data_IF_944780323568
#
_entry.id   IF_944780323568
#
_cell.length_a   1.000
_cell.length_b   1.000
_cell.length_c   1.000
_cell.angle_alpha   90.00
_cell.angle_beta   90.00
_cell.angle_gamma   90.00
#
_symmetry.space_group_name_H-M   'P 1'
#
loop_
_entity.id
_entity.type
_entity.pdbx_description
1 polymer ?
#
# COMPACT_ATOMS: atom_id res chain seq x y z
N UNK A 1 12.95 10.62 -19.00
CA UNK A 1 11.59 11.20 -18.31
C UNK A 1 11.62 10.42 -16.60
N UNK A 2 10.80 11.82 -15.43
CA UNK A 2 11.03 11.24 -14.06
C UNK A 2 9.94 10.60 -13.99
N UNK A 3 9.46 9.28 -13.64
CA UNK A 3 8.69 8.88 -13.58
C UNK A 3 8.09 8.99 -11.80
N UNK A 4 6.55 9.21 -11.70
CA UNK A 4 6.39 9.84 -10.28
C UNK A 4 5.12 8.76 -9.96
N UNK A 5 5.08 8.32 -8.70
CA UNK A 5 4.01 7.47 -8.31
C UNK A 5 2.79 8.32 -8.33
N UNK A 6 1.57 8.11 -8.66
CA UNK A 6 0.20 8.26 -7.80
C UNK A 6 0.12 8.07 -6.75
N UNK A 7 -0.84 9.30 -6.37
CA UNK A 7 -1.30 9.03 -4.63
C UNK A 7 -1.80 7.85 -4.01
N UNK A 8 -1.90 7.20 -2.85
CA UNK A 8 -2.58 6.19 -2.69
C UNK A 8 -3.93 6.23 -2.88
N UNK A 9 -4.64 6.83 -2.73
CA UNK A 9 -6.15 7.00 -2.99
C UNK A 9 -6.37 6.38 -4.29
N UNK A 10 -5.40 7.71 -5.54
CA UNK A 10 -5.72 7.07 -7.19
C UNK A 10 -5.20 5.77 -6.89
N UNK A 11 -4.09 5.66 -6.76
CA UNK A 11 -3.39 3.94 -7.13
C UNK A 11 -4.70 2.73 -6.44
N UNK A 12 -5.27 3.14 -5.04
CA UNK A 12 -5.94 2.11 -4.82
C UNK A 12 -7.56 2.43 -5.52
N UNK A 13 -7.94 3.67 -6.46
CA UNK A 13 -8.88 3.23 -7.16
C UNK A 13 -8.66 2.70 -8.85
N UNK A 14 -7.41 2.92 -9.12
CA UNK A 14 -6.91 2.09 -10.36
C UNK A 14 -7.34 1.06 -10.85
N UNK A 15 -6.70 0.20 -9.29
CA UNK A 15 -7.01 -1.00 -8.84
C UNK A 15 -8.17 -1.15 -8.48
N UNK A 16 -9.19 -0.87 -7.70
CA UNK A 16 -10.34 -1.39 -7.74
C UNK A 16 -11.15 -1.48 -9.18
N UNK A 17 -10.75 -0.55 -10.03
CA UNK A 17 -11.71 -0.48 -11.70
C UNK A 17 -11.09 -1.32 -12.08
N UNK A 18 -9.80 -1.79 -12.30
CA UNK A 18 -8.95 -2.89 -12.94
C UNK A 18 -9.94 -4.29 -12.29
N UNK A 19 -9.87 -4.05 -11.36
CA UNK A 19 -10.61 -5.50 -10.69
C UNK A 19 -11.62 -6.12 -11.09
N UNK A 20 -12.71 -4.96 -11.20
CA UNK A 20 -14.38 -4.42 -11.49
C UNK A 20 -13.88 -5.10 -13.20
N UNK A 21 -13.13 -5.07 -14.16
CA UNK A 21 -13.05 -4.90 -15.33
C UNK A 21 -12.55 -6.66 -15.33
N UNK A 22 -11.74 -7.75 -14.45
CA UNK A 22 -11.43 -8.61 -14.64
C UNK A 22 -12.28 -9.39 -13.67
N UNK A 23 -13.23 -9.09 -13.12
CA UNK A 23 -14.67 -9.72 -12.28
C UNK A 23 -15.51 -9.43 -13.65
N UNK A 24 -16.03 -8.87 -14.62
CA UNK A 24 -16.69 -8.98 -15.87
C UNK A 24 -16.30 -10.60 -16.69
N UNK A 25 -15.26 -10.85 -16.74
CA UNK A 25 -14.11 -12.11 -17.55
C UNK A 25 -14.13 -13.51 -16.65
N UNK A 26 -14.43 -13.55 -15.15
CA UNK A 26 -13.79 -14.44 -14.99
C UNK A 26 -15.66 -14.45 -13.49
N UNK A 27 -15.05 -16.56 -13.74
CA UNK A 27 -16.24 -17.36 -12.87
C UNK A 27 -16.79 -16.96 -11.60
N UNK A 28 -15.74 -16.44 -10.80
CA UNK A 28 -15.76 -16.38 -9.79
C UNK A 28 -15.78 -14.77 -9.00
N UNK A 29 -16.73 -14.38 -9.75
CA UNK A 29 -17.62 -12.70 -9.59
C UNK A 29 -17.55 -12.42 -7.80
N UNK A 30 -18.11 -13.18 -7.21
CA UNK A 30 -18.27 -12.68 -5.57
C UNK A 30 -17.00 -12.17 -5.00
N UNK A 31 -16.29 -13.08 -5.13
CA UNK A 31 -14.85 -13.25 -4.81
C UNK A 31 -13.72 -11.51 -5.37
N UNK A 32 -14.23 -11.48 -6.29
CA UNK A 32 -13.35 -10.23 -6.91
C UNK A 32 -14.22 -8.65 -6.55
N UNK A 33 -15.32 -8.82 -6.51
CA UNK A 33 -15.81 -7.86 -6.47
C UNK A 33 -15.73 -7.44 -4.62
N UNK A 34 -15.93 -8.78 -4.21
CA UNK A 34 -15.01 -8.69 -2.26
C UNK A 34 -13.68 -7.43 -2.10
N UNK A 35 -12.54 -8.08 -3.18
CA UNK A 35 -11.04 -7.48 -3.34
C UNK A 35 -11.58 -5.67 -3.49
N UNK A 36 -12.11 -5.39 -4.49
CA UNK A 36 -12.72 -3.96 -5.21
C UNK A 36 -13.54 -3.04 -4.35
N UNK A 37 -14.56 -3.82 -3.97
CA UNK A 37 -15.06 -2.90 -2.55
C UNK A 37 -14.15 -2.67 -1.70
N UNK A 38 -13.05 -3.43 -0.88
CA UNK A 38 -12.30 -2.90 -0.32
C UNK A 38 -11.18 -1.79 -0.78
N UNK A 39 -11.17 -1.63 -2.08
CA UNK A 39 -9.91 -0.84 -2.59
C UNK A 39 -10.24 0.63 -2.76
N UNK A 40 -12.31 -0.06 -3.37
CA UNK A 40 -12.82 1.57 -3.41
C UNK A 40 -13.13 2.45 -1.88
N UNK A 41 -13.29 1.78 -0.93
CA UNK A 41 -13.56 2.02 0.21
C UNK A 41 -11.93 3.03 0.46
N UNK A 42 -11.38 2.19 0.49
CA UNK A 42 -9.81 2.63 0.96
C UNK A 42 -9.47 3.86 -0.37
N UNK A 43 -10.09 4.44 -1.54
CA UNK A 43 -9.82 5.44 -2.23
C UNK A 43 -10.82 6.75 -2.13
N UNK A 44 -11.77 6.23 -1.31
CA UNK A 44 -13.07 7.12 -0.91
C UNK A 44 -12.98 8.18 0.22
N UNK A 45 -11.75 7.90 1.07
CA UNK A 45 -11.18 8.19 2.30
C UNK A 45 -10.91 8.94 2.71
N UNK A 46 -11.31 10.40 2.41
CA UNK A 46 -10.79 11.92 2.36
C UNK A 46 -9.69 12.16 3.73
N UNK A 47 -10.28 11.87 4.65
CA UNK A 47 -9.93 12.51 6.18
C UNK A 47 -10.76 11.38 7.30
N UNK A 48 -10.18 11.21 8.30
CA UNK A 48 -10.72 10.69 9.44
C UNK A 48 -10.99 12.14 10.81
N UNK A 49 -11.23 12.13 11.39
CA UNK A 49 -11.00 13.58 12.00
C UNK A 49 -10.71 12.65 13.80
N UNK A 50 -10.11 13.37 14.60
CA UNK A 50 -10.23 13.26 15.98
C UNK A 50 -9.88 14.17 17.02
N UNK A 51 -10.94 14.35 17.81
CA UNK A 51 -10.86 15.36 18.94
C UNK A 51 -11.36 15.00 19.79
N UNK A 52 -9.55 14.98 20.90
CA UNK A 52 -9.37 14.30 22.28
C UNK A 52 -9.90 15.47 23.24
N UNK A 53 -10.58 16.98 22.76
CA UNK A 53 -10.78 17.60 23.58
C UNK A 53 -12.07 17.61 24.32
N UNK A 54 -13.03 16.73 23.79
CA UNK A 54 -14.64 16.51 23.70
C UNK A 54 -14.47 15.86 25.33
N UNK A 55 -14.14 15.64 26.01
CA UNK A 55 -13.20 15.06 27.55
C UNK A 55 -12.69 15.56 28.14
N UNK A 56 -11.74 16.65 27.86
CA UNK A 56 -10.89 17.50 28.28
C UNK A 56 -11.09 19.02 29.08
N UNK A 57 -10.61 18.99 29.92
CA UNK A 57 -10.90 20.44 30.52
C UNK A 57 -10.09 21.86 30.47
N UNK A 58 -8.80 21.56 29.54
CA UNK A 58 -7.88 22.10 28.94
C UNK A 58 -7.57 23.94 28.73
N UNK A 59 -9.53 24.36 28.34
CA UNK A 59 -9.36 25.76 27.70
C UNK A 59 -8.93 26.82 29.06
N UNK A 60 -8.70 26.49 30.04
CA UNK A 60 -8.11 27.41 30.99
C UNK A 60 -6.83 27.44 31.08
N UNK A 61 -6.18 26.82 29.88
CA UNK A 61 -4.48 27.14 29.62
C UNK A 61 -4.24 27.32 28.28
N UNK A 62 -3.44 28.36 27.77
CA UNK A 62 -3.34 28.26 26.11
C UNK A 62 -2.77 27.39 25.51
N UNK A 63 -1.48 27.29 26.75
CA UNK A 63 -0.43 26.01 25.78
C UNK A 63 -0.97 24.73 26.20
N UNK A 64 -1.79 24.40 27.08
CA UNK A 64 -2.50 22.92 27.39
C UNK A 64 -3.27 22.98 25.62
N UNK A 65 -3.88 23.71 26.31
CA UNK A 65 -4.80 24.41 24.35
C UNK A 65 -4.47 23.94 22.63
N UNK A 66 -3.19 24.72 22.80
CA UNK A 66 -2.15 24.61 21.46
C UNK A 66 -1.57 23.31 22.02
N UNK A 67 -1.53 22.87 22.33
CA UNK A 67 -0.88 21.06 22.51
C UNK A 67 -1.45 20.40 22.02
N UNK A 68 -3.17 20.16 22.69
CA UNK A 68 -4.33 19.38 22.41
C UNK A 68 -4.83 19.52 20.68
N UNK A 69 -4.86 20.86 20.12
CA UNK A 69 -5.25 20.82 19.21
C UNK A 69 -3.90 20.45 17.87
N UNK A 70 -2.97 20.59 18.33
CA UNK A 70 -1.69 20.09 17.03
C UNK A 70 -1.54 18.70 17.10
N UNK A 71 -2.27 17.98 18.41
CA UNK A 71 -2.27 17.03 18.83
C UNK A 71 -3.41 16.03 18.13
N UNK A 72 -4.31 16.56 18.09
CA UNK A 72 -5.52 16.23 17.06
C UNK A 72 -5.05 16.10 15.56
N UNK A 73 -4.75 17.67 15.12
CA UNK A 73 -4.19 17.58 13.54
C UNK A 73 -3.35 16.73 13.63
N UNK A 74 -2.14 16.17 14.09
CA UNK A 74 -1.47 15.01 13.75
C UNK A 74 -1.87 13.58 13.69
N UNK A 75 -2.67 13.67 14.98
CA UNK A 75 -3.58 11.93 15.03
C UNK A 75 -4.78 11.68 14.04
N UNK A 76 -5.12 12.74 13.57
CA UNK A 76 -6.19 12.94 12.48
C UNK A 76 -5.62 12.16 11.24
N UNK A 77 -4.40 12.64 11.23
CA UNK A 77 -3.49 12.79 9.75
C UNK A 77 -3.08 10.90 9.76
N UNK A 78 -2.39 10.85 11.21
CA UNK A 78 -2.00 9.10 11.42
C UNK A 78 -3.33 8.24 10.74
N UNK A 79 -4.30 8.50 11.56
CA UNK A 79 -5.72 7.81 11.69
C UNK A 79 -6.09 7.67 10.47
N UNK A 80 -5.72 8.38 9.54
CA UNK A 80 -6.46 8.54 8.36
C UNK A 80 -5.55 7.99 7.52
N UNK A 81 -4.29 7.76 7.67
CA UNK A 81 -3.74 7.19 6.96
C UNK A 81 -3.70 5.41 7.30
N UNK A 82 -3.81 5.27 9.13
CA UNK A 82 -4.20 3.67 9.34
C UNK A 82 -5.31 3.38 8.95
N UNK A 83 -6.53 4.15 8.51
CA UNK A 83 -7.89 3.95 8.19
C UNK A 83 -7.70 3.30 6.57
N UNK A 84 -7.28 4.14 5.84
CA UNK A 84 -7.07 3.90 4.20
C UNK A 84 -5.96 2.28 4.42
N UNK A 85 -4.68 2.10 5.36
CA UNK A 85 -3.82 1.38 4.75
C UNK A 85 -4.69 -0.48 5.59
N UNK A 86 -5.44 -0.12 6.18
CA UNK A 86 -6.77 -1.26 6.92
C UNK A 86 -7.26 -1.79 6.04
N UNK A 87 -8.20 -0.96 5.15
CA UNK A 87 -8.83 -1.52 3.87
C UNK A 87 -8.28 -1.65 2.93
N UNK A 88 -6.93 -1.06 2.54
CA UNK A 88 -5.78 -1.67 1.42
C UNK A 88 -5.08 -3.03 1.85
N UNK A 89 -5.28 -3.08 3.03
CA UNK A 89 -5.04 -4.91 3.78
C UNK A 89 -6.08 -5.75 3.84
N UNK A 90 -6.88 -5.13 3.70
CA UNK A 90 -8.20 -5.99 4.01
C UNK A 90 -8.42 -6.59 2.69
N UNK A 91 -8.02 -5.64 1.13
CA UNK A 91 -7.70 -6.61 -0.35
C UNK A 91 -7.06 -7.04 -0.20
N UNK A 92 -5.84 -6.85 0.35
CA UNK A 92 -4.27 -7.88 0.10
C UNK A 92 -5.20 -9.32 0.84
N UNK A 93 -5.80 -9.25 1.75
CA UNK A 93 -6.23 -10.66 2.41
C UNK A 93 -7.17 -11.13 1.46
N UNK A 94 -8.23 -10.69 0.92
CA UNK A 94 -9.44 -11.38 0.58
C UNK A 94 -8.78 -11.62 -1.02
N UNK A 95 -7.59 -11.02 -1.67
CA UNK A 95 -6.96 -11.31 -2.85
C UNK A 95 -6.16 -13.07 -2.71
N UNK A 96 -5.38 -13.03 -1.27
CA UNK A 96 -4.91 -14.30 -0.39
C UNK A 96 -5.62 -15.26 -0.70
N UNK A 97 -6.61 -14.97 -0.14
CA UNK A 97 -7.82 -15.75 0.20
C UNK A 97 -7.91 -16.49 -0.93
N UNK A 98 -8.40 -15.83 -2.15
CA UNK A 98 -8.70 -15.99 -3.53
C UNK A 98 -7.55 -16.93 -4.14
N UNK A 99 -6.60 -16.67 -4.43
CA UNK A 99 -5.00 -17.02 -5.12
C UNK A 99 -4.67 -18.52 -3.81
N UNK A 100 -5.04 -18.97 -2.70
CA UNK A 100 -4.98 -19.87 -1.61
C UNK A 100 -3.28 -20.75 -2.13
N UNK A 101 -2.70 -19.54 -1.47
CA UNK A 101 -1.14 -19.85 -1.95
C UNK A 101 -0.99 -21.09 -0.87
N UNK A 102 0.23 -22.23 -0.92
CA UNK A 102 0.48 -23.55 0.02
C UNK A 102 0.63 -22.48 1.07
N UNK A 103 0.92 -23.55 2.03
CA UNK A 103 1.42 -23.33 3.48
C UNK A 103 2.95 -23.63 3.19
N UNK A 104 3.56 -22.64 4.11
CA UNK A 104 4.96 -22.82 3.86
C UNK A 104 5.02 -23.49 5.34
N UNK A 105 5.82 -24.78 5.12
CA UNK A 105 5.66 -25.66 6.57
C UNK A 105 6.25 -25.72 7.50
N UNK A 106 7.09 -24.51 7.90
CA UNK A 106 7.71 -24.04 8.83
C UNK A 106 7.64 -23.00 9.43
N UNK A 107 6.68 -22.36 8.37
CA UNK A 107 6.66 -20.54 8.59
C UNK A 107 4.91 -20.34 8.03
N UNK A 108 3.65 -20.93 8.85
CA UNK A 108 2.28 -20.95 8.42
C UNK A 108 1.95 -19.40 8.66
N UNK A 109 1.07 -19.33 8.21
CA UNK A 109 0.80 -17.88 7.82
C UNK A 109 0.47 -17.52 6.08
N UNK A 110 -0.87 -16.87 6.13
CA UNK A 110 -1.40 -15.87 4.87
C UNK A 110 -0.35 -15.46 4.31
N UNK A 111 0.67 -14.21 5.19
CA UNK A 111 1.65 -13.84 4.55
C UNK A 111 2.80 -14.19 4.21
N UNK A 112 3.41 -15.37 4.61
CA UNK A 112 4.52 -16.35 4.51
C UNK A 112 3.74 -17.40 3.26
N UNK A 113 2.72 -17.58 3.54
CA UNK A 113 2.19 -18.09 1.78
C UNK A 113 2.24 -17.54 0.68
N UNK A 114 1.83 -16.38 0.67
CA UNK A 114 1.86 -15.15 -0.66
C UNK A 114 3.31 -14.78 -0.57
N UNK A 115 4.07 -14.87 0.28
CA UNK A 115 5.83 -14.23 0.06
C UNK A 115 6.72 -15.52 -0.76
N UNK A 116 6.00 -16.46 -0.24
CA UNK A 116 6.28 -17.63 -1.16
C UNK A 116 6.02 -18.38 -2.46
N UNK A 117 4.96 -18.08 -2.40
CA UNK A 117 4.06 -17.95 -4.00
C UNK A 117 4.95 -16.59 -4.93
N UNK A 118 5.00 -15.92 -4.06
CA UNK A 118 5.69 -14.82 -5.58
C UNK A 118 7.13 -15.20 -5.35
N UNK A 119 7.91 -15.88 -4.40
CA UNK A 119 9.34 -16.25 -4.76
C UNK A 119 9.52 -17.31 -5.81
N UNK A 120 8.56 -17.78 -6.04
CA UNK A 120 8.07 -19.06 -6.93
C UNK A 120 8.01 -18.81 -8.25
N UNK A 121 7.21 -18.31 -8.40
CA UNK A 121 5.90 -17.97 -9.45
C UNK A 121 6.42 -16.19 -10.16
N UNK A 122 6.65 -15.21 -9.31
CA UNK A 122 6.94 -13.80 -9.74
C UNK A 122 7.89 -14.17 -10.97
N UNK A 123 7.56 -13.65 -12.18
CA UNK A 123 8.93 -13.80 -12.85
C UNK A 123 9.38 -12.46 -13.10
N UNK A 124 10.49 -11.92 -13.13
CA UNK A 124 10.98 -11.18 -12.84
C UNK A 124 11.37 -10.18 -14.08
N UNK A 125 10.96 -10.97 -15.48
CA UNK A 125 11.08 -10.37 -16.85
C UNK A 125 10.79 -8.52 -16.60
N UNK A 126 9.93 -8.59 -15.83
CA UNK A 126 9.31 -6.47 -15.53
C UNK A 126 9.23 -6.84 -14.35
N UNK A 127 10.29 -5.90 -13.66
CA UNK A 127 10.27 -5.69 -11.88
C UNK A 127 8.96 -4.54 -11.78
N UNK A 128 8.25 -4.54 -11.11
CA UNK A 128 7.38 -2.97 -10.28
C UNK A 128 8.35 -1.89 -10.37
N UNK A 129 7.87 -0.78 -11.38
CA UNK A 129 8.95 -0.26 -11.25
C UNK A 129 8.80 0.67 -10.34
N UNK A 130 9.84 1.39 -9.31
CA UNK A 130 10.19 2.06 -7.74
C UNK A 130 9.82 1.02 -7.09
N UNK A 131 9.34 0.17 -6.92
CA UNK A 131 9.27 -0.80 -5.86
C UNK A 131 10.79 -0.41 -4.89
N UNK A 132 11.57 -1.20 -5.49
CA UNK A 132 12.54 -1.43 -4.30
C UNK A 132 12.89 0.43 -3.61
N UNK A 133 12.89 1.67 -4.56
CA UNK A 133 13.21 2.78 -3.67
C UNK A 133 11.77 3.15 -2.89
N UNK A 134 10.71 2.90 -2.98
CA UNK A 134 9.76 2.43 -1.69
C UNK A 134 10.14 2.06 -0.63
N UNK A 135 10.33 0.96 -1.21
CA UNK A 135 10.87 -0.03 0.48
C UNK A 135 12.04 0.39 1.39
N UNK A 136 13.13 0.93 0.38
CA UNK A 136 14.40 1.65 0.76
C UNK A 136 14.07 2.94 1.93
N UNK A 137 12.79 3.65 0.56
CA UNK A 137 12.57 4.63 1.91
C UNK A 137 11.94 4.40 2.98
N UNK A 138 10.67 3.42 3.27
CA UNK A 138 10.42 2.77 3.67
C UNK A 138 11.30 2.34 5.48
N UNK A 139 12.23 1.77 5.00
CA UNK A 139 13.20 1.09 5.83
C UNK A 139 13.97 2.16 6.69
N UNK A 140 13.97 3.39 5.47
CA UNK A 140 14.86 5.01 6.31
C UNK A 140 13.89 5.12 7.42
N UNK A 141 12.83 5.57 7.10
CA UNK A 141 11.77 6.23 8.17
C UNK A 141 11.69 5.06 9.26
N UNK A 142 11.42 3.78 9.35
CA UNK A 142 11.31 2.94 9.70
C UNK A 142 12.19 2.87 11.20
N UNK A 143 14.12 3.29 10.38
CA UNK A 143 14.70 3.83 11.33
C UNK A 143 15.10 4.47 12.47
N UNK A 144 14.46 5.92 11.87
CA UNK A 144 14.30 7.07 12.85
C UNK A 144 13.41 7.14 13.94
N UNK A 145 12.56 5.90 13.96
CA UNK A 145 11.66 6.22 15.29
C UNK A 145 11.75 4.67 15.98
N UNK A 146 11.94 4.77 17.58
CA UNK A 146 13.04 3.90 18.44
C UNK A 146 11.39 3.08 18.58
N UNK A 147 10.89 2.95 18.38
CA UNK A 147 9.37 1.84 18.34
C UNK A 147 9.31 0.94 17.55
N UNK A 148 9.67 1.40 16.17
CA UNK A 148 9.87 0.42 15.32
C UNK A 148 12.04 -0.19 15.24
N UNK A 149 12.59 0.41 16.06
CA UNK A 149 14.13 -0.30 15.76
C UNK A 149 14.09 -1.52 16.09
N UNK A 150 13.13 -2.31 16.85
CA UNK A 150 12.95 -4.08 17.09
C UNK A 150 12.76 -4.75 15.08
N UNK A 151 12.27 -3.79 14.12
CA UNK A 151 12.40 -4.58 13.37
C UNK A 151 13.20 -4.83 12.72
N UNK A 152 14.31 -4.05 12.53
CA UNK A 152 15.88 -4.22 12.04
C UNK A 152 16.58 -5.40 12.30
N UNK A 153 16.37 -5.99 13.57
CA UNK A 153 17.08 -7.49 14.19
C UNK A 153 16.23 -8.63 13.33
N UNK A 154 15.22 -8.51 13.01
CA UNK A 154 14.41 -9.29 12.44
C UNK A 154 14.23 -9.48 11.27
N UNK A 155 14.72 -8.64 10.19
CA UNK A 155 15.38 -8.74 8.58
C UNK A 155 16.12 -9.90 8.23
N UNK A 156 16.37 -11.03 8.87
CA UNK A 156 16.84 -11.79 8.33
C UNK A 156 16.09 -12.72 7.39
N UNK A 157 16.22 -12.23 5.72
CA UNK A 157 15.46 -12.91 4.94
C UNK A 157 15.51 -14.56 4.89
N UNK A 158 14.31 -15.31 4.97
CA UNK A 158 13.92 -16.42 5.17
C UNK A 158 14.25 -16.94 3.63
N UNK A 159 14.34 -18.19 3.09
CA UNK A 159 14.64 -18.59 2.24
C UNK A 159 13.68 -18.58 1.06
N UNK A 160 12.31 -18.62 1.79
CA UNK A 160 10.94 -18.57 0.77
C UNK A 160 10.74 -16.69 0.88
N UNK A 161 11.44 -16.01 0.85
CA UNK A 161 11.14 -14.61 1.14
C UNK A 161 12.61 -14.02 -0.56
N UNK A 162 11.90 -13.70 -1.44
CA UNK A 162 12.80 -12.53 -2.16
C UNK A 162 12.09 -11.16 -1.83
N UNK A 163 13.28 -10.82 -2.63
CA UNK A 163 12.83 -8.91 -2.95
C UNK A 163 11.52 -8.75 -3.15
N UNK A 164 10.59 -9.31 -3.62
CA UNK A 164 9.27 -9.18 -4.30
C UNK A 164 8.07 -8.61 -3.06
N UNK A 165 9.08 -10.32 -2.20
CA UNK A 165 8.19 -10.59 -0.99
C UNK A 165 8.73 -9.68 0.47
N UNK A 166 9.77 -8.58 0.19
CA UNK A 166 10.70 -8.45 1.58
C UNK A 166 9.61 -7.25 2.04
N UNK A 167 9.08 -6.64 1.37
CA UNK A 167 8.27 -5.55 1.68
C UNK A 167 7.32 -5.93 2.34
N UNK A 168 6.38 -6.93 2.10
CA UNK A 168 5.37 -7.20 2.73
C UNK A 168 5.72 -7.97 3.72
N UNK A 169 6.78 -8.55 3.97
CA UNK A 169 7.21 -9.02 5.31
C UNK A 169 7.61 -7.38 6.31
N UNK A 170 7.59 -6.62 6.06
CA UNK A 170 7.96 -5.58 6.71
C UNK A 170 6.25 -5.01 7.31
N UNK A 171 5.87 -4.38 6.34
CA UNK A 171 4.56 -4.43 6.71
C UNK A 171 3.50 -5.08 7.64
N UNK A 172 3.47 -6.84 7.04
CA UNK A 172 3.10 -7.30 8.21
C UNK A 172 3.76 -7.20 9.73
N UNK A 173 4.49 -6.53 9.79
CA UNK A 173 5.62 -6.41 11.57
C UNK A 173 5.07 -5.03 11.77
N UNK A 174 5.05 -4.30 11.04
CA UNK A 174 4.01 -2.94 11.13
C UNK A 174 3.07 -2.81 11.45
N UNK A 175 2.18 -3.89 10.66
CA UNK A 175 0.60 -3.86 11.00
C UNK A 175 0.55 -4.96 12.09
N UNK A 176 1.15 -5.45 12.65
CA UNK A 176 1.23 -6.41 13.79
C UNK A 176 1.27 -5.34 15.07
N UNK A 177 2.23 -4.61 14.87
CA UNK A 177 2.49 -3.40 15.95
C UNK A 177 1.36 -2.44 16.55
N UNK A 178 0.60 -2.22 15.16
CA UNK A 178 -0.65 -1.65 15.20
C UNK A 178 -1.78 -2.31 15.69
N UNK A 179 -2.07 -3.80 15.54
CA UNK A 179 -3.21 -4.91 16.00
C UNK A 179 -3.10 -5.04 17.28
N UNK A 180 -2.21 -5.07 17.70
CA UNK A 180 -1.65 -5.39 19.02
C UNK A 180 -1.07 -4.08 19.72
N UNK A 181 -1.45 -2.80 19.82
CA UNK A 181 -1.37 -2.11 20.74
C UNK A 181 -0.01 -1.74 21.31
N UNK A 182 0.39 -2.13 20.69
CA UNK A 182 2.32 -2.01 20.52
C UNK A 182 3.11 -0.61 20.03
N UNK A 183 1.82 0.21 19.16
CA UNK A 183 2.69 1.35 19.06
C UNK A 183 2.37 2.38 19.86
N UNK A 184 3.07 3.19 19.97
CA UNK A 184 3.03 4.62 20.38
C UNK A 184 2.98 5.75 19.51
N UNK A 185 2.11 6.57 19.60
CA UNK A 185 1.81 7.43 18.66
C UNK A 185 3.12 8.40 18.98
N UNK A 186 3.47 9.77 17.88
CA UNK A 186 4.28 10.40 18.21
C UNK A 186 3.89 11.70 19.07
N UNK A 187 4.51 12.57 19.12
CA UNK A 187 4.27 13.72 19.95
C UNK A 187 4.00 15.05 18.81
N UNK A 188 3.36 15.90 18.29
CA UNK A 188 2.86 16.90 17.89
C UNK A 188 4.94 17.58 18.36
N UNK A 189 5.19 18.00 16.18
CA UNK A 189 6.53 18.15 16.29
C UNK A 189 7.13 19.56 17.29
N UNK A 190 6.39 20.58 18.14
CA UNK A 190 6.87 21.66 18.96
C UNK A 190 7.06 21.21 20.02
N UNK A 191 6.66 19.51 20.88
CA UNK A 191 6.19 18.81 21.70
C UNK A 191 7.31 17.64 21.85
N UNK A 192 8.43 17.09 20.43
CA UNK A 192 9.37 16.51 20.23
C UNK A 192 10.32 16.76 19.79
N UNK A 193 11.35 15.56 19.87
CA UNK A 193 13.17 16.28 19.67
C UNK A 193 12.86 16.06 18.44
N UNK A 194 11.80 14.91 17.70
CA UNK A 194 11.85 14.78 16.26
C UNK A 194 10.63 15.08 15.34
N UNK A 195 10.99 15.44 14.14
CA UNK A 195 9.58 15.78 13.27
C UNK A 195 9.05 14.26 13.26
N UNK A 196 7.62 13.79 13.39
CA UNK A 196 6.90 13.02 13.45
C UNK A 196 6.98 12.42 12.06
N UNK A 197 7.12 10.88 12.03
CA UNK A 197 7.11 10.61 10.67
C UNK A 197 6.25 9.12 10.41
N UNK A 198 5.61 9.23 11.53
CA UNK A 198 4.24 7.90 11.16
C UNK A 198 3.61 7.57 10.32
N UNK A 199 2.91 8.82 9.96
CA UNK A 199 1.99 9.13 8.67
C UNK A 199 2.47 8.51 7.51
N UNK A 200 4.02 8.93 7.38
CA UNK A 200 4.62 8.88 6.27
C UNK A 200 4.87 7.08 6.38
N UNK A 201 5.28 6.43 7.55
CA UNK A 201 5.39 5.07 7.35
C UNK A 201 4.43 3.95 6.96
N UNK A 202 2.95 4.36 7.54
CA UNK A 202 1.98 4.00 7.15
C UNK A 202 1.62 4.52 5.91
N UNK A 203 1.40 5.76 5.12
CA UNK A 203 1.31 6.01 3.75
C UNK A 203 2.59 5.17 2.72
N UNK A 204 3.80 4.60 3.23
CA UNK A 204 4.90 3.77 2.28
C UNK A 204 4.24 2.77 2.48
N UNK A 205 4.10 2.44 3.79
CA UNK A 205 3.10 0.69 4.37
C UNK A 205 2.02 0.09 3.32
N UNK A 206 1.00 1.34 2.85
CA UNK A 206 0.09 1.23 2.44
C UNK A 206 0.69 0.81 0.91
N UNK A 207 1.44 1.75 0.03
CA UNK A 207 2.29 1.95 -1.17
C UNK A 207 2.73 0.37 -1.82
N UNK A 208 3.53 -0.45 -0.31
CA UNK A 208 4.58 -1.61 -0.61
C UNK A 208 3.14 -2.15 -0.82
N UNK A 209 1.72 -2.46 -0.17
CA UNK A 209 0.56 -2.97 -0.15
C UNK A 209 -0.05 -3.27 -1.49
N UNK A 210 -0.19 -1.78 -2.17
CA UNK A 210 -0.44 -1.57 -3.35
C UNK A 210 0.39 -2.72 -4.06
N UNK A 211 1.68 -2.05 -4.49
CA UNK A 211 2.33 -2.79 -5.31
C UNK A 211 1.96 -4.08 -5.39
N UNK A 212 2.44 -4.95 -3.76
CA UNK A 212 1.93 -6.52 -3.30
C UNK A 212 0.84 -6.47 -4.59
N UNK A 213 -0.22 -6.46 -4.53
CA UNK A 213 -1.52 -6.47 -5.09
C UNK A 213 -0.95 -6.70 -6.48
N UNK A 214 -0.16 -5.45 -7.28
CA UNK A 214 -0.22 -5.72 -8.37
C UNK A 214 0.55 -7.00 -8.84
N UNK A 215 1.94 -7.16 -8.09
CA UNK A 215 2.50 -8.67 -8.13
C UNK A 215 1.44 -9.50 -8.05
N UNK A 216 0.87 -9.75 -7.40
CA UNK A 216 0.33 -11.01 -7.12
C UNK A 216 -0.96 -11.35 -8.37
N UNK A 217 -1.45 -9.48 -9.15
CA UNK A 217 -2.16 -9.75 -10.24
C UNK A 217 -1.20 -10.41 -11.17
N UNK A 218 -0.58 -10.17 -11.69
CA UNK A 218 0.99 -10.19 -12.41
C UNK A 218 1.25 -12.02 -12.56
N UNK A 219 1.25 -12.32 -11.38
CA UNK A 219 1.77 -13.32 -11.00
C UNK A 219 0.50 -14.58 -11.39
N UNK A 220 -0.33 -14.21 -11.28
CA UNK A 220 -1.81 -14.85 -11.61
C UNK A 220 -2.34 -14.66 -12.60
N UNK A 221 -2.20 -13.79 -13.63
CA UNK A 221 -2.27 -14.04 -14.73
C UNK A 221 -1.26 -13.98 -16.06
N UNK A 222 0.25 -14.08 -15.55
CA UNK A 222 0.79 -14.12 -16.36
C UNK A 222 1.17 -15.17 -17.37
N UNK A 223 0.64 -16.06 -17.78
CA UNK A 223 0.07 -16.74 -18.85
C UNK A 223 -1.09 -16.40 -19.69
N UNK A 224 -2.21 -15.55 -19.21
CA UNK A 224 -3.23 -15.59 -19.69
C UNK A 224 -3.40 -14.21 -20.77
N UNK A 225 -3.54 -13.96 -21.66
CA UNK A 225 -3.62 -13.00 -23.05
C UNK A 225 -4.75 -12.28 -22.81
N UNK A 226 -5.09 -11.46 -21.61
CA UNK A 226 -6.27 -10.73 -20.96
C UNK A 226 -6.45 -9.18 -21.69
N UNK A 227 -6.75 -8.94 -22.85
CA UNK A 227 -7.15 -7.64 -23.05
C UNK A 227 -8.39 -6.62 -22.15
N UNK A 228 -7.60 -5.73 -21.58
CA UNK A 228 -8.84 -4.40 -20.59
C UNK A 228 -8.90 -3.27 -21.17
N UNK A 229 -10.11 -2.14 -20.94
CA UNK A 229 -10.37 -1.16 -21.17
C UNK A 229 -10.00 0.07 -20.29
N UNK A 230 -8.72 0.51 -19.91
CA UNK A 230 -8.33 1.39 -18.73
C UNK A 230 -9.72 2.52 -18.83
N UNK A 231 -10.06 2.88 -17.27
CA UNK A 231 -10.60 3.89 -17.47
C UNK A 231 -10.22 5.29 -17.66
N UNK A 232 -8.88 5.22 -17.83
CA UNK A 232 -8.34 6.87 -17.91
C UNK A 232 -7.88 6.78 -19.37
N UNK A 233 -8.54 5.54 -20.22
CA UNK A 233 -7.33 5.57 -21.96
C UNK A 233 -8.66 5.81 -22.75
N UNK A 234 -10.00 5.69 -22.46
CA UNK A 234 -11.00 6.01 -23.14
C UNK A 234 -11.28 4.23 -23.59
N UNK A 235 -11.29 4.43 -25.46
CA UNK A 235 -12.11 3.35 -26.00
C UNK A 235 -10.77 1.89 -26.66
N UNK A 236 -9.19 2.83 -26.12
CA UNK A 236 -8.21 1.81 -26.62
C UNK A 236 -8.03 0.69 -25.73
N UNK A 237 -8.23 -0.95 -26.18
CA UNK A 237 -7.78 -1.97 -25.62
C UNK A 237 -6.40 -2.09 -25.28
N UNK A 238 -5.63 -2.51 -24.65
CA UNK A 238 -4.37 -2.82 -23.12
C UNK A 238 -4.46 -4.23 -22.83
N UNK A 239 -3.54 -4.82 -22.99
CA UNK A 239 -2.89 -5.78 -22.69
C UNK A 239 -2.48 -5.57 -20.76
N UNK A 240 -3.49 -6.89 -20.25
CA UNK A 240 -3.26 -6.41 -18.86
C UNK A 240 -2.29 -6.68 -18.19
N UNK A 241 -1.26 -7.00 -18.44
CA UNK A 241 0.27 -7.00 -17.76
C UNK A 241 0.70 -6.26 -17.64
N UNK A 242 0.76 -5.47 -19.20
CA UNK A 242 1.14 -4.60 -19.27
C UNK A 242 0.97 -3.20 -18.51
N UNK A 243 -0.58 -3.00 -18.10
CA UNK A 243 -1.29 -1.83 -17.44
C UNK A 243 -0.62 -2.23 -16.44
N UNK A 244 -0.94 -3.24 -15.42
CA UNK A 244 -0.96 -3.73 -14.38
C UNK A 244 0.89 -3.18 -14.11
N UNK A 245 1.82 -3.33 -14.81
CA UNK A 245 3.14 -3.07 -14.40
C UNK A 245 3.38 -1.25 -14.46
N UNK A 246 2.95 -0.60 -14.94
CA UNK A 246 2.39 0.73 -14.81
C UNK A 246 1.75 1.49 -13.83
N UNK A 247 0.02 0.96 -13.95
CA UNK A 247 -0.63 1.14 -12.85
C UNK A 247 -0.81 2.08 -11.71
N UNK A 248 0.71 2.19 -11.31
CA UNK A 248 1.08 3.01 -10.05
C UNK A 248 1.67 4.04 -10.19
N UNK A 249 1.77 4.47 -11.85
CA UNK A 249 2.98 5.69 -12.01
C UNK A 249 2.04 7.16 -12.36
N UNK A 250 2.45 8.14 -12.32
CA UNK A 250 1.68 9.07 -12.96
C UNK A 250 1.74 9.50 -14.52
N UNK A 251 0.66 8.85 -15.41
CA UNK A 251 0.76 9.05 -16.69
C UNK A 251 0.93 10.78 -16.89
N UNK A 252 2.69 11.31 -16.93
CA UNK A 252 2.61 12.55 -17.48
C UNK A 252 2.82 12.88 -19.17
N UNK A 253 1.60 13.43 -19.15
CA UNK A 253 0.81 13.81 -20.84
C UNK A 253 2.25 14.56 -21.28
N UNK A 254 2.59 14.29 -22.29
CA UNK A 254 4.07 14.61 -23.28
C UNK A 254 3.51 15.87 -24.21
N UNK A 255 2.07 16.03 -24.05
CA UNK A 255 1.39 16.96 -24.56
C UNK A 255 1.78 18.45 -24.29
N UNK A 256 3.65 18.31 -23.89
CA UNK A 256 4.26 19.85 -24.01
C UNK A 256 5.07 19.22 -25.38
N UNK A 257 4.24 19.49 -26.59
CA UNK A 257 4.35 19.89 -28.06
C UNK A 257 5.41 19.22 -28.83
N UNK A 258 6.49 18.35 -28.11
CA UNK A 258 8.14 18.68 -29.06
C UNK A 258 8.64 17.49 -28.45
N UNK A 259 8.45 16.12 -28.21
CA UNK A 259 8.96 15.03 -28.56
C UNK A 259 8.69 13.83 -28.68
N UNK A 260 8.69 13.85 -29.50
CA UNK A 260 8.34 12.18 -30.17
C UNK A 260 7.64 10.93 -29.55
N UNK A 261 6.68 10.01 -30.35
CA UNK A 261 5.95 8.88 -29.95
C UNK A 261 6.49 7.91 -29.13
N UNK A 262 6.04 7.25 -28.47
CA UNK A 262 6.79 6.13 -27.57
C UNK A 262 6.46 4.67 -28.21
N UNK A 263 5.91 4.95 -29.21
CA UNK A 263 5.44 3.71 -30.20
C UNK A 263 6.08 3.48 -31.78
N UNK A 264 7.03 3.20 -32.10
CA UNK A 264 8.21 3.05 -33.54
C UNK A 264 8.98 1.24 -32.36
#
# INVERSE_FOLDING_TARGET
>A
MKQTLLGIREHAACLSYLIGDIEGQTKDRLKWNQISEWLDIASGIKKVSMNSAIFKCNEMCSQAWEYDFERDSLLSKIVTQITIFNFVWGALESLIDYVSPKDVPTNRGKVNAICDYLNENYKVNKPIVLYNDVLAELLVNVKKVYHYSELEEKFKLKSFVNLSGVGLQVVYKIRNKFSHGSLCFSEPEEWNLSKPVDDKIVNLATRIVLLSIQMVLITLFYEESIMIQPYEWGDEEVDLLEYLNILHLEVVDSNDDNQLSLFN
#
